data_IF_607334797725
#
_entry.id   IF_607334797725
#
_cell.length_a   1.000
_cell.length_b   1.000
_cell.length_c   1.000
_cell.angle_alpha   90.00
_cell.angle_beta   90.00
_cell.angle_gamma   90.00
#
_symmetry.space_group_name_H-M   'P 1'
#
loop_
_entity.id
_entity.type
_entity.pdbx_description
1 polymer ?
#
# COMPACT_ATOMS: atom_id res chain seq x y z
N UNK A 1 -6.60 -12.31 3.40
CA UNK A 1 -6.64 -10.61 3.73
C UNK A 1 -8.14 -10.27 3.33
N UNK A 2 -8.55 -9.19 3.91
CA UNK A 2 -9.44 -8.51 3.93
C UNK A 2 -8.71 -7.04 4.22
N UNK A 3 -9.19 -6.11 3.02
CA UNK A 3 -8.99 -4.66 3.08
C UNK A 3 -10.13 -4.01 3.07
N UNK A 4 -10.09 -2.68 3.75
CA UNK A 4 -10.91 -1.49 3.71
C UNK A 4 -10.28 -0.62 3.16
N UNK A 5 -10.98 0.32 2.29
CA UNK A 5 -10.42 1.79 1.78
C UNK A 5 -11.23 2.32 2.97
N UNK A 6 -10.71 3.34 2.96
CA UNK A 6 -10.43 4.60 3.70
C UNK A 6 -11.16 5.67 3.58
N UNK A 7 -10.00 6.20 2.38
CA UNK A 7 -10.56 7.32 1.52
C UNK A 7 -9.60 7.45 0.07
N UNK A 8 -10.37 7.88 -0.78
CA UNK A 8 -9.92 8.19 -1.74
C UNK A 8 -9.72 9.38 -2.36
N UNK A 9 -8.31 10.00 -2.71
CA UNK A 9 -8.29 11.34 -2.56
C UNK A 9 -7.45 11.87 -4.40
N UNK A 10 -7.77 12.14 -5.19
CA UNK A 10 -7.59 12.98 -6.43
C UNK A 10 -7.12 14.09 -6.46
N UNK A 11 -5.27 13.88 -6.54
CA UNK A 11 -4.54 14.86 -7.49
C UNK A 11 -3.52 15.09 -8.34
N UNK A 12 -3.62 16.07 -9.36
CA UNK A 12 -2.81 16.63 -9.62
C UNK A 12 -1.06 15.89 -9.18
N UNK A 13 -0.33 14.66 -10.52
CA UNK A 13 0.92 14.46 -10.36
C UNK A 13 2.08 14.89 -9.77
N UNK A 14 1.91 16.47 -10.30
CA UNK A 14 2.79 17.60 -9.63
C UNK A 14 2.91 18.34 -8.10
N UNK A 15 1.38 17.90 -7.84
CA UNK A 15 0.94 18.13 -6.52
C UNK A 15 1.41 17.02 -5.44
N UNK A 16 1.75 15.85 -5.40
CA UNK A 16 2.22 14.54 -4.58
C UNK A 16 3.55 15.28 -3.85
N UNK A 17 3.35 14.68 -2.49
CA UNK A 17 4.19 15.12 -1.34
C UNK A 17 4.87 14.21 -0.53
N UNK A 18 5.74 13.89 -0.37
CA UNK A 18 6.17 12.58 0.60
C UNK A 18 5.19 12.58 1.48
N UNK A 19 4.80 13.19 1.99
CA UNK A 19 4.08 13.00 3.66
C UNK A 19 2.71 12.33 3.05
N UNK A 20 1.85 12.84 1.65
CA UNK A 20 0.76 12.01 1.11
C UNK A 20 1.34 10.85 0.63
N UNK A 21 2.31 10.68 0.24
CA UNK A 21 2.72 9.05 -1.02
C UNK A 21 3.45 8.22 0.83
N UNK A 22 3.38 8.71 1.98
CA UNK A 22 3.95 8.00 2.91
C UNK A 22 5.27 7.16 2.37
N UNK A 23 6.27 8.08 2.14
CA UNK A 23 7.35 7.02 1.93
C UNK A 23 7.97 6.84 2.37
N UNK A 24 9.02 5.47 2.36
CA UNK A 24 9.91 5.14 3.63
C UNK A 24 10.77 6.15 3.73
N UNK A 25 11.52 5.98 4.57
CA UNK A 25 12.52 6.61 5.13
C UNK A 25 13.28 6.50 3.79
N UNK A 26 14.01 7.69 3.25
CA UNK A 26 14.97 7.60 1.96
C UNK A 26 14.49 7.49 0.53
N UNK A 27 12.73 7.47 0.13
CA UNK A 27 12.27 7.63 -0.49
C UNK A 27 11.95 9.24 -0.86
N UNK A 28 11.98 9.47 -2.44
CA UNK A 28 11.38 10.82 -2.69
C UNK A 28 10.66 10.49 -3.80
N UNK A 29 9.67 11.51 -4.03
CA UNK A 29 8.68 11.87 -5.18
C UNK A 29 9.00 12.01 -6.26
N UNK A 30 10.48 12.20 -6.57
CA UNK A 30 10.86 11.66 -7.93
C UNK A 30 11.13 10.55 -8.38
N UNK A 31 11.65 9.59 -7.46
CA UNK A 31 11.82 8.40 -7.30
C UNK A 31 10.48 7.81 -7.34
N UNK A 32 9.37 7.70 -6.75
CA UNK A 32 8.18 7.42 -7.32
C UNK A 32 7.57 7.73 -8.56
N UNK A 33 7.58 8.91 -8.81
CA UNK A 33 6.97 9.40 -9.73
C UNK A 33 7.90 8.54 -11.32
N UNK A 34 9.22 8.78 -11.29
CA UNK A 34 9.76 7.82 -12.18
C UNK A 34 9.44 6.20 -12.22
N UNK A 35 9.37 5.47 -11.34
CA UNK A 35 8.61 4.29 -10.58
C UNK A 35 7.40 4.30 -11.96
N UNK A 36 6.44 5.51 -11.81
CA UNK A 36 4.72 4.98 -11.94
C UNK A 36 5.27 5.40 -13.65
N UNK A 37 5.84 6.37 -14.23
CA UNK A 37 5.86 6.16 -15.18
C UNK A 37 6.73 5.23 -16.49
N UNK A 38 7.33 4.59 -15.70
CA UNK A 38 8.28 3.42 -15.98
C UNK A 38 7.10 2.54 -15.97
N UNK A 39 6.15 2.33 -15.29
CA UNK A 39 4.94 1.16 -15.16
C UNK A 39 3.69 1.87 -16.17
N UNK A 40 3.49 3.22 -16.18
CA UNK A 40 2.21 3.51 -17.39
C UNK A 40 2.86 4.55 -18.55
N UNK A 41 3.75 4.04 -19.43
CA UNK A 41 4.34 4.94 -20.37
C UNK A 41 3.61 6.35 -20.76
N UNK A 42 2.53 6.04 -21.08
CA UNK A 42 1.32 6.86 -21.71
C UNK A 42 1.01 7.68 -20.98
N UNK A 43 1.14 7.83 -19.63
CA UNK A 43 0.96 8.90 -18.64
C UNK A 43 1.17 9.83 -18.98
N UNK A 44 0.32 11.50 -18.92
CA UNK A 44 0.73 12.49 -19.19
C UNK A 44 1.41 13.17 -18.56
N UNK A 45 2.27 14.28 -18.57
CA UNK A 45 2.94 14.48 -17.18
C UNK A 45 2.60 15.59 -16.14
N UNK A 46 0.91 16.09 -16.54
CA UNK A 46 0.23 17.03 -16.03
C UNK A 46 -1.14 15.66 -15.62
N UNK A 47 -0.78 14.56 -15.05
CA UNK A 47 -1.97 13.68 -15.35
C UNK A 47 -2.67 13.92 -13.62
N UNK A 48 -3.41 13.94 -13.30
CA UNK A 48 -4.45 13.46 -11.99
C UNK A 48 -4.45 11.87 -11.87
N UNK A 49 -3.90 11.68 -10.61
CA UNK A 49 -4.07 10.00 -9.84
C UNK A 49 -4.68 10.07 -8.81
N UNK A 50 -5.27 8.96 -8.60
CA UNK A 50 -5.92 8.70 -7.43
C UNK A 50 -5.73 8.01 -6.04
N UNK A 51 -4.96 8.63 -4.99
CA UNK A 51 -4.23 8.60 -3.97
C UNK A 51 -5.42 7.21 -3.41
N UNK A 52 -5.27 6.08 -2.98
CA UNK A 52 -6.36 5.27 -2.08
C UNK A 52 -5.46 5.21 -0.83
N UNK A 53 -6.10 5.59 0.65
CA UNK A 53 -5.91 4.70 1.56
C UNK A 53 -6.45 3.96 1.67
N UNK A 54 -6.31 3.16 2.51
CA UNK A 54 -6.95 1.32 2.70
C UNK A 54 -5.90 1.16 4.28
N UNK A 55 -6.98 0.38 4.79
CA UNK A 55 -6.61 -0.74 6.07
C UNK A 55 -6.42 -2.10 5.53
N UNK A 56 -5.54 -2.94 5.99
CA UNK A 56 -5.80 -3.94 5.85
C UNK A 56 -5.49 -5.05 7.08
N UNK A 57 -6.84 -5.95 7.44
CA UNK A 57 -7.11 -6.49 8.67
C UNK A 57 -5.81 -7.69 8.80
N UNK A 58 -5.42 -8.22 9.74
CA UNK A 58 -4.35 -8.80 10.12
C UNK A 58 -4.64 -10.16 9.74
N UNK A 59 -4.15 -10.88 8.73
CA UNK A 59 -4.49 -12.09 8.49
C UNK A 59 -4.51 -13.00 9.96
N UNK A 60 -5.58 -13.26 10.56
CA UNK A 60 -5.77 -14.12 11.69
C UNK A 60 -4.87 -15.73 11.09
N UNK A 61 -3.84 -15.91 11.50
CA UNK A 61 -3.27 -17.18 11.72
C UNK A 61 -2.26 -17.39 12.99
N UNK A 62 -4.08 -17.75 13.37
CA UNK A 62 -3.94 -18.71 14.71
C UNK A 62 -3.27 -19.77 14.10
N UNK A 63 -2.49 -20.02 13.95
CA UNK A 63 -1.78 -21.34 14.04
C UNK A 63 -1.86 -21.76 15.65
N UNK A 64 -3.35 -22.50 15.93
CA UNK A 64 -3.81 -23.85 17.31
C UNK A 64 -3.02 -24.59 16.55
N UNK A 65 -1.88 -24.78 17.67
CA UNK A 65 -1.03 -26.01 17.96
C UNK A 65 -2.02 -26.31 19.64
N UNK A 66 -2.90 -26.97 19.21
CA UNK A 66 -3.48 -27.45 20.34
C UNK A 66 -3.83 -29.08 19.84
N UNK A 67 -3.15 -29.91 19.63
CA UNK A 67 -3.67 -31.42 20.10
C UNK A 67 -2.42 -32.74 19.94
N UNK A 68 -1.90 -32.59 20.76
CA UNK A 68 -0.33 -34.21 20.59
C UNK A 68 0.31 -33.75 22.12
N UNK A 69 -0.25 -33.80 23.17
CA UNK A 69 0.16 -34.06 24.56
C UNK A 69 -0.81 -34.05 25.07
N UNK A 70 -1.68 -35.25 24.98
CA UNK A 70 -2.35 -36.27 26.19
C UNK A 70 -2.75 -37.53 25.83
N UNK A 71 -2.19 -38.50 26.63
CA UNK A 71 -2.41 -39.83 26.69
C UNK A 71 -1.65 -40.73 25.59
N UNK A 72 -0.94 -41.22 26.39
CA UNK A 72 -0.64 -42.63 26.27
C UNK A 72 0.36 -42.76 27.61
N UNK A 73 -0.21 -43.39 28.70
CA UNK A 73 -0.44 -44.51 29.30
C UNK A 73 0.80 -45.42 29.75
#
# INVERSE_FOLDING_TARGET
MRGEILEIRRYRINDLTPERLRLPNGGTVEGYLESLRRHYPAMPADAFVDVVDFQVAPSNSAHTEEAQNATAR
#
